data_IF_182361370826
#
_entry.id   IF_182361370826
#
_cell.length_a   1.000
_cell.length_b   1.000
_cell.length_c   1.000
_cell.angle_alpha   90.00
_cell.angle_beta   90.00
_cell.angle_gamma   90.00
#
_symmetry.space_group_name_H-M   'P 1'
#
loop_
_entity.id
_entity.type
_entity.pdbx_description
1 polymer ?
#
# COMPACT_ATOMS: atom_id res chain seq x y z
N UNK A 1 73.79 17.23 -24.66
CA UNK A 1 74.57 17.46 -25.95
C UNK A 1 72.90 16.56 -27.07
N UNK A 2 72.14 17.75 -27.37
CA UNK A 2 71.17 17.09 -28.11
C UNK A 2 69.61 17.04 -27.74
N UNK A 3 68.51 17.78 -27.38
CA UNK A 3 67.98 19.24 -28.25
C UNK A 3 67.40 18.02 -29.25
N UNK A 4 66.24 18.03 -29.13
CA UNK A 4 64.68 18.26 -29.78
C UNK A 4 63.51 18.33 -29.30
N UNK A 5 63.02 19.02 -29.33
CA UNK A 5 62.06 20.04 -30.30
C UNK A 5 60.25 19.43 -30.59
N UNK A 6 59.41 19.98 -30.26
CA UNK A 6 58.32 20.44 -30.26
C UNK A 6 57.47 19.28 -31.94
N UNK A 7 56.24 19.11 -31.37
CA UNK A 7 55.12 19.41 -32.44
C UNK A 7 53.89 19.76 -32.19
N UNK A 8 52.85 20.74 -32.02
CA UNK A 8 51.86 20.56 -31.43
C UNK A 8 51.15 19.71 -32.15
N UNK A 9 49.81 19.35 -31.49
CA UNK A 9 48.44 18.64 -31.89
C UNK A 9 47.38 19.22 -31.53
N UNK A 10 46.77 20.76 -31.69
CA UNK A 10 45.57 21.13 -30.93
C UNK A 10 44.77 20.17 -31.50
N UNK A 11 43.89 19.43 -30.84
CA UNK A 11 42.79 19.00 -31.29
C UNK A 11 41.24 19.79 -31.03
N UNK A 12 40.91 20.49 -31.78
CA UNK A 12 39.77 21.25 -30.98
C UNK A 12 37.96 20.24 -30.66
N UNK A 13 37.96 20.21 -29.66
CA UNK A 13 36.25 18.99 -29.52
C UNK A 13 35.40 20.33 -29.45
N UNK A 14 34.78 20.14 -30.10
CA UNK A 14 33.52 21.47 -30.21
C UNK A 14 31.98 21.12 -29.17
N UNK A 15 32.24 21.20 -28.08
CA UNK A 15 31.28 21.20 -27.06
C UNK A 15 29.72 22.12 -27.50
N UNK A 16 29.14 21.61 -27.93
CA UNK A 16 27.37 21.97 -28.11
C UNK A 16 27.28 21.97 -26.97
N UNK A 17 26.31 22.84 -26.33
CA UNK A 17 25.32 23.17 -25.17
C UNK A 17 24.02 22.57 -25.49
N UNK A 18 23.18 21.25 -24.68
CA UNK A 18 22.49 20.68 -24.98
C UNK A 18 21.30 21.51 -23.73
N UNK A 19 21.18 22.88 -24.67
CA UNK A 19 19.98 23.69 -24.19
C UNK A 19 19.41 24.15 -25.29
N UNK A 20 18.25 23.57 -25.86
CA UNK A 20 16.60 23.97 -26.52
C UNK A 20 16.24 22.66 -26.77
N UNK A 21 15.34 22.45 -26.21
CA UNK A 21 14.46 21.04 -26.55
C UNK A 21 13.03 21.22 -25.94
N UNK A 22 12.90 22.46 -25.66
CA UNK A 22 11.53 22.79 -24.53
C UNK A 22 10.79 23.86 -24.80
N UNK A 23 10.48 24.38 -26.27
CA UNK A 23 9.87 25.62 -26.55
C UNK A 23 9.20 25.26 -27.96
N UNK A 24 9.17 24.08 -28.18
CA UNK A 24 8.31 24.02 -29.60
C UNK A 24 6.60 22.93 -29.59
N UNK A 25 6.74 22.58 -28.86
CA UNK A 25 5.26 21.87 -27.90
C UNK A 25 4.37 22.71 -27.84
N UNK A 26 4.33 23.93 -27.46
CA UNK A 26 3.52 25.17 -26.78
C UNK A 26 2.20 26.11 -27.96
N UNK A 27 2.30 25.55 -28.93
CA UNK A 27 1.95 26.50 -30.10
C UNK A 27 0.97 25.35 -30.96
N UNK A 28 0.90 23.95 -30.86
CA UNK A 28 -0.18 23.04 -31.39
C UNK A 28 -1.01 22.50 -30.42
N UNK A 29 -1.92 23.47 -29.32
CA UNK A 29 -3.04 23.32 -28.55
C UNK A 29 -4.18 24.10 -28.58
N UNK A 30 -3.86 25.52 -28.94
CA UNK A 30 -4.81 26.18 -29.31
C UNK A 30 -5.72 26.57 -30.69
N UNK A 31 -5.89 24.71 -31.32
CA UNK A 31 -7.31 24.82 -32.71
C UNK A 31 -8.11 23.85 -32.06
N UNK A 32 -8.43 23.42 -30.90
CA UNK A 32 -9.59 22.39 -31.13
C UNK A 32 -10.90 22.98 -29.80
N UNK A 33 -11.61 24.17 -29.99
CA UNK A 33 -12.41 24.33 -28.97
C UNK A 33 -13.47 25.36 -29.90
N UNK A 34 -14.57 24.46 -30.31
CA UNK A 34 -15.59 24.65 -30.34
C UNK A 34 -16.46 23.25 -31.16
N UNK A 35 -16.78 23.01 -30.34
CA UNK A 35 -18.10 21.36 -30.57
C UNK A 35 -19.02 22.18 -29.16
N UNK A 36 -19.78 23.01 -29.36
CA UNK A 36 -21.16 22.90 -27.89
C UNK A 36 -22.28 21.83 -28.76
N UNK A 37 -22.22 20.82 -27.89
CA UNK A 37 -23.17 19.81 -28.00
C UNK A 37 -24.25 20.06 -26.93
N UNK A 38 -25.32 20.80 -27.03
CA UNK A 38 -26.71 20.87 -26.29
C UNK A 38 -27.75 19.24 -26.32
N UNK A 39 -27.38 19.10 -25.34
CA UNK A 39 -28.47 18.12 -25.08
C UNK A 39 -29.69 18.23 -24.27
N UNK A 40 -30.57 17.77 -24.60
CA UNK A 40 -31.83 18.40 -24.20
C UNK A 40 -32.13 17.65 -23.15
N UNK A 41 -32.73 17.75 -21.89
CA UNK A 41 -33.97 17.86 -21.33
C UNK A 41 -34.71 16.94 -21.53
N UNK A 42 -34.80 15.33 -20.58
CA UNK A 42 -36.60 14.73 -20.63
C UNK A 42 -36.38 14.27 -19.53
N UNK A 43 -37.17 15.10 -18.51
CA UNK A 43 -37.29 14.85 -17.17
C UNK A 43 -38.58 13.40 -17.33
N UNK A 44 -38.52 12.73 -16.38
CA UNK A 44 -39.31 11.48 -15.86
C UNK A 44 -39.44 11.82 -14.17
N UNK A 45 -40.64 12.55 -13.98
CA UNK A 45 -40.78 12.37 -12.36
C UNK A 45 -41.34 10.95 -12.36
N UNK A 46 -40.45 10.18 -11.49
CA UNK A 46 -40.80 8.89 -10.47
C UNK A 46 -41.40 9.34 -8.72
N UNK A 47 -42.32 9.73 -9.09
CA UNK A 47 -43.59 10.10 -7.34
C UNK A 47 -43.27 8.86 -6.91
N UNK A 48 -42.65 8.68 -5.49
CA UNK A 48 -42.92 7.75 -4.34
C UNK A 48 -43.79 8.08 -3.33
N UNK A 49 -45.00 7.24 -3.65
CA UNK A 49 -46.43 7.02 -2.63
C UNK A 49 -46.03 6.62 -1.46
N UNK A 50 -45.53 7.36 -0.18
CA UNK A 50 -46.04 7.33 1.15
C UNK A 50 -47.58 6.62 1.47
N UNK A 51 -47.15 5.44 1.89
CA UNK A 51 -48.51 4.68 2.47
C UNK A 51 -47.98 4.74 4.33
N UNK A 52 -48.88 5.48 5.05
CA UNK A 52 -49.17 5.84 6.07
C UNK A 52 -50.27 4.54 6.65
N UNK A 53 -49.83 3.90 7.70
CA UNK A 53 -50.47 2.97 8.58
C UNK A 53 -50.76 3.28 10.04
N UNK A 54 -52.26 3.32 9.88
CA UNK A 54 -53.16 3.88 11.20
C UNK A 54 -53.20 2.80 11.72
N UNK A 55 -53.17 2.29 13.47
CA UNK A 55 -53.49 1.57 14.09
C UNK A 55 -55.26 1.65 14.43
N UNK A 56 -55.25 -0.25 14.32
CA UNK A 56 -56.59 -0.54 15.07
C UNK A 56 -56.84 -1.44 15.63
N UNK A 57 -56.95 -1.42 17.02
CA UNK A 57 -57.30 -3.00 18.20
C UNK A 57 -58.13 -3.12 17.69
N UNK A 58 -58.62 -4.93 18.14
CA UNK A 58 -59.69 -5.61 18.80
C UNK A 58 -59.57 -6.85 18.56
N UNK A 59 -60.02 -7.08 20.03
CA UNK A 59 -60.04 -8.60 20.57
C UNK A 59 -60.93 -9.44 20.48
N UNK A 60 -60.52 -10.72 20.25
CA UNK A 60 -61.04 -11.96 21.26
C UNK A 60 -61.23 -13.25 20.91
N UNK A 61 -60.83 -14.01 21.73
CA UNK A 61 -61.59 -15.30 21.96
C UNK A 61 -60.72 -16.68 21.28
N UNK A 62 -59.92 -17.49 21.85
CA UNK A 62 -59.82 -18.94 22.23
C UNK A 62 -60.75 -20.00 21.00
N UNK A 63 -59.65 -20.83 20.81
CA UNK A 63 -60.15 -22.20 20.44
C UNK A 63 -58.48 -23.42 20.43
N UNK A 64 -58.62 -24.54 21.78
CA UNK A 64 -57.44 -25.41 21.64
C UNK A 64 -57.32 -26.07 20.33
N UNK A 65 -56.78 -26.33 19.72
CA UNK A 65 -56.07 -27.53 19.01
C UNK A 65 -54.42 -27.62 18.65
N UNK A 66 -54.11 -28.75 19.32
CA UNK A 66 -53.15 -29.01 19.67
C UNK A 66 -52.36 -30.07 18.25
N UNK A 67 -51.37 -28.89 17.53
CA UNK A 67 -50.68 -29.28 15.96
C UNK A 67 -49.07 -29.41 16.88
N UNK A 68 -48.69 -30.42 16.82
CA UNK A 68 -47.05 -30.64 16.99
C UNK A 68 -46.52 -29.79 16.20
N UNK A 69 -45.99 -28.37 16.03
CA UNK A 69 -45.06 -27.64 15.28
C UNK A 69 -43.76 -28.19 15.70
N UNK A 70 -43.01 -28.84 14.88
CA UNK A 70 -41.56 -28.79 14.98
C UNK A 70 -40.55 -27.13 14.51
N UNK A 71 -40.79 -26.84 15.80
CA UNK A 71 -40.01 -25.05 15.83
C UNK A 71 -38.59 -25.98 15.58
N UNK A 72 -37.90 -25.47 13.90
CA UNK A 72 -36.93 -25.33 13.53
C UNK A 72 -36.25 -24.00 14.94
N UNK A 73 -34.96 -24.70 14.54
CA UNK A 73 -33.74 -24.01 16.19
C UNK A 73 -33.54 -22.41 15.51
N UNK A 74 -34.02 -21.68 16.20
CA UNK A 74 -33.62 -20.34 16.05
C UNK A 74 -32.00 -20.54 15.32
N UNK A 75 -32.09 -19.71 13.93
CA UNK A 75 -30.83 -20.00 13.11
C UNK A 75 -30.13 -19.19 14.08
N UNK A 76 -29.10 -19.81 14.54
CA UNK A 76 -27.90 -18.94 15.53
C UNK A 76 -27.12 -18.13 14.85
N UNK A 77 -27.51 -16.73 14.87
CA UNK A 77 -27.49 -15.79 14.38
C UNK A 77 -25.93 -16.09 14.00
N UNK A 78 -24.84 -15.77 13.00
CA UNK A 78 -23.45 -16.25 12.94
C UNK A 78 -22.95 -14.94 14.08
N UNK A 79 -22.23 -15.38 15.17
CA UNK A 79 -21.78 -14.68 16.20
C UNK A 79 -20.69 -13.55 15.14
N UNK A 80 -20.64 -12.01 15.70
CA UNK A 80 -19.86 -11.38 15.61
C UNK A 80 -18.45 -11.61 16.05
N UNK A 81 -17.67 -11.52 15.11
CA UNK A 81 -16.35 -11.87 15.26
C UNK A 81 -15.30 -11.32 15.75
N UNK A 82 -15.13 -11.06 17.18
CA UNK A 82 -14.89 -10.26 17.98
C UNK A 82 -13.69 -10.18 17.31
N UNK A 83 -12.81 -8.95 16.78
CA UNK A 83 -11.63 -9.21 16.33
C UNK A 83 -10.63 -8.61 17.50
N UNK A 84 -11.31 -8.06 18.06
CA UNK A 84 -10.26 -7.70 19.41
C UNK A 84 -9.06 -8.27 19.92
N UNK A 85 -9.23 -9.74 19.97
CA UNK A 85 -7.81 -10.60 20.31
C UNK A 85 -7.16 -10.46 19.32
N UNK A 86 -7.02 -9.73 18.03
CA UNK A 86 -5.77 -9.80 17.10
C UNK A 86 -4.96 -8.33 17.50
N UNK A 87 -5.79 -7.29 18.12
CA UNK A 87 -4.68 -6.80 18.75
C UNK A 87 -3.70 -6.74 19.70
N UNK A 88 -2.54 -6.62 19.54
CA UNK A 88 -0.94 -6.88 20.04
C UNK A 88 -0.53 -8.23 19.58
N UNK A 89 -0.94 -8.49 18.54
CA UNK A 89 -0.83 -9.77 17.73
C UNK A 89 0.42 -9.53 17.24
N UNK A 90 1.71 -10.40 17.53
CA UNK A 90 3.24 -10.53 17.42
C UNK A 90 3.75 -11.13 16.19
N UNK A 91 3.96 -10.98 15.02
CA UNK A 91 4.97 -12.13 14.29
C UNK A 91 5.96 -11.63 13.62
N UNK A 92 7.08 -12.38 13.73
CA UNK A 92 8.33 -12.37 13.44
C UNK A 92 9.12 -12.56 12.23
N UNK A 93 9.07 -11.83 11.18
CA UNK A 93 9.08 -11.90 9.85
C UNK A 93 10.05 -11.27 9.23
N UNK A 94 10.56 -12.23 7.90
CA UNK A 94 11.56 -11.34 7.14
C UNK A 94 10.17 -11.25 5.47
N UNK A 95 10.59 -9.62 5.45
CA UNK A 95 9.63 -9.46 4.44
C UNK A 95 10.53 -9.12 2.90
N UNK A 96 10.19 -10.15 2.40
CA UNK A 96 10.98 -10.81 1.00
C UNK A 96 9.89 -10.10 0.11
N UNK A 97 10.55 -8.91 -0.95
CA UNK A 97 10.22 -8.16 -1.85
C UNK A 97 10.02 -9.27 -3.09
N UNK A 98 8.87 -8.96 -4.15
CA UNK A 98 9.17 -9.66 -5.80
C UNK A 98 10.28 -9.64 -6.19
N UNK A 99 11.08 -8.07 -5.85
CA UNK A 99 11.88 -8.14 -6.83
C UNK A 99 13.46 -8.66 -6.34
N UNK A 100 13.25 -10.09 -5.53
CA UNK A 100 14.55 -10.68 -4.79
C UNK A 100 15.18 -10.23 -3.98
N UNK A 101 14.50 -9.23 -2.65
CA UNK A 101 15.48 -8.38 -1.70
C UNK A 101 14.67 -8.71 -0.52
N UNK A 102 15.36 -8.91 0.70
CA UNK A 102 14.80 -8.79 1.75
C UNK A 102 14.90 -7.07 2.52
N UNK A 103 13.68 -7.01 2.91
CA UNK A 103 13.74 -5.72 3.47
C UNK A 103 14.28 -5.20 4.58
N UNK A 104 15.12 -4.40 4.75
CA UNK A 104 15.88 -4.12 5.85
C UNK A 104 15.66 -2.97 6.91
N UNK A 105 16.46 -2.39 7.46
CA UNK A 105 16.28 -1.35 8.51
C UNK A 105 18.01 -1.33 9.28
N UNK A 106 18.65 -0.38 8.45
CA UNK A 106 20.25 -0.47 8.92
C UNK A 106 19.88 0.54 10.74
N UNK A 107 21.44 0.39 11.39
CA UNK A 107 21.16 1.45 12.72
C UNK A 107 21.05 2.64 12.48
N UNK A 108 21.24 2.90 11.24
CA UNK A 108 21.21 4.55 11.18
C UNK A 108 19.69 5.18 10.87
N UNK A 109 18.84 4.03 10.39
CA UNK A 109 17.06 4.32 9.91
C UNK A 109 17.29 4.24 8.72
N UNK A 110 18.58 4.13 8.12
CA UNK A 110 18.14 3.57 6.56
C UNK A 110 17.67 2.35 5.83
N UNK A 111 16.39 2.54 5.30
CA UNK A 111 15.63 1.65 4.67
C UNK A 111 15.51 1.05 3.45
N UNK A 112 16.50 -0.27 3.41
CA UNK A 112 16.54 -0.51 1.94
C UNK A 112 16.52 -2.49 1.78
N UNK A 113 16.57 -2.76 0.58
CA UNK A 113 16.60 -4.50 0.63
C UNK A 113 18.52 -4.74 0.57
N UNK A 114 18.04 -6.28 1.12
CA UNK A 114 19.13 -6.60 0.67
C UNK A 114 18.95 -8.43 0.53
N UNK A 115 20.04 -8.64 -0.63
CA UNK A 115 20.38 -10.34 -1.11
C UNK A 115 20.30 -11.51 -0.10
N UNK A 116 21.33 -10.66 0.71
CA UNK A 116 21.94 -11.74 1.84
C UNK A 116 20.88 -12.10 2.98
N UNK A 117 20.23 -13.29 2.82
CA UNK A 117 19.38 -14.12 3.65
C UNK A 117 18.99 -13.91 4.64
N UNK A 118 20.65 -14.04 5.84
CA UNK A 118 20.87 -13.95 6.84
C UNK A 118 21.44 -12.72 7.24
N UNK A 119 20.77 -11.72 7.13
CA UNK A 119 20.93 -10.09 6.77
C UNK A 119 19.97 -9.88 8.63
N UNK A 120 20.96 -9.76 9.55
CA UNK A 120 20.36 -9.44 11.20
C UNK A 120 18.95 -8.51 10.90
N UNK A 121 19.77 -7.25 10.08
CA UNK A 121 18.49 -6.51 9.98
C UNK A 121 17.12 -6.66 9.30
N UNK A 122 16.79 -7.51 8.48
CA UNK A 122 16.41 -8.31 8.19
C UNK A 122 14.86 -8.72 9.03
N UNK A 123 15.76 -8.92 9.41
CA UNK A 123 14.48 -9.44 11.00
C UNK A 123 13.90 -8.28 11.89
N UNK A 124 12.35 -8.35 11.27
CA UNK A 124 11.03 -7.58 11.42
C UNK A 124 10.26 -8.26 12.37
N UNK A 125 9.56 -7.46 13.42
CA UNK A 125 8.32 -7.71 13.98
C UNK A 125 7.65 -6.87 13.76
N UNK A 126 6.33 -7.28 13.11
CA UNK A 126 4.62 -6.78 13.28
C UNK A 126 3.93 -7.19 13.54
N UNK A 127 3.84 -5.48 14.05
CA UNK A 127 2.65 -5.88 15.38
C UNK A 127 1.38 -5.44 14.99
N UNK A 128 -0.05 -5.78 15.36
CA UNK A 128 -1.07 -5.72 14.75
C UNK A 128 -1.14 -4.16 16.05
N UNK A 129 -1.74 -2.75 15.33
CA UNK A 129 -1.99 -2.23 16.42
C UNK A 129 -3.74 -1.89 15.80
N UNK A 130 -3.96 -1.88 14.72
CA UNK A 130 -5.66 -1.99 14.74
C UNK A 130 -6.14 -2.77 13.49
N UNK A 131 -7.22 -3.27 13.57
CA UNK A 131 -7.94 -4.20 12.10
C UNK A 131 -7.24 -3.69 11.07
N UNK A 132 -6.10 -4.66 10.15
CA UNK A 132 -5.71 -4.23 9.25
C UNK A 132 -4.23 -3.15 9.09
N UNK A 133 -4.12 -2.46 10.59
CA UNK A 133 -3.21 -1.63 10.60
C UNK A 133 -1.89 -2.42 11.33
N UNK A 134 -0.94 -2.34 10.80
CA UNK A 134 0.12 -3.39 11.63
C UNK A 134 1.38 -1.94 11.82
N UNK A 135 2.29 -2.10 12.71
CA UNK A 135 3.58 -1.56 12.95
C UNK A 135 4.62 -2.54 12.42
N UNK A 136 5.22 -1.94 12.18
CA UNK A 136 6.88 -2.93 11.50
C UNK A 136 8.05 -2.16 11.93
N UNK A 137 8.73 -3.22 12.95
CA UNK A 137 9.62 -2.90 13.84
C UNK A 137 11.05 -3.65 12.78
N UNK A 138 12.24 -3.30 13.25
CA UNK A 138 13.43 -3.78 12.75
C UNK A 138 14.06 -4.83 14.48
N UNK A 139 13.95 -5.84 14.77
CA UNK A 139 14.69 -6.52 16.44
C UNK A 139 15.85 -5.82 16.25
N UNK A 140 16.86 -6.00 15.31
CA UNK A 140 18.23 -5.72 15.40
C UNK A 140 19.00 -4.20 15.17
N UNK A 141 18.06 -3.17 15.04
CA UNK A 141 17.97 -1.87 14.84
C UNK A 141 17.25 -0.88 15.99
N UNK A 142 15.89 -1.38 16.38
CA UNK A 142 15.27 -0.83 17.09
C UNK A 142 14.33 0.48 16.47
N UNK A 143 14.48 0.35 15.04
CA UNK A 143 13.97 1.12 13.99
C UNK A 143 12.57 0.51 13.49
N UNK A 144 11.23 1.56 13.32
CA UNK A 144 10.27 1.28 13.26
C UNK A 144 9.82 1.91 11.64
N UNK A 145 9.50 0.96 10.32
CA UNK A 145 9.57 1.22 9.32
C UNK A 145 8.40 2.56 9.28
N UNK A 146 8.47 3.72 8.65
CA UNK A 146 8.22 4.82 8.38
C UNK A 146 7.64 5.22 6.82
N UNK A 147 6.70 5.84 6.90
CA UNK A 147 6.41 6.79 5.58
C UNK A 147 5.91 8.01 5.86
N UNK A 148 6.21 9.23 5.58
CA UNK A 148 6.19 10.40 5.48
C UNK A 148 5.08 10.82 4.92
N UNK A 149 4.67 11.76 4.49
CA UNK A 149 3.87 12.85 3.77
C UNK A 149 3.87 12.87 2.30
N UNK A 150 5.49 12.90 2.26
CA UNK A 150 6.32 13.48 0.89
C UNK A 150 6.53 11.65 0.24
N UNK A 151 6.26 10.59 1.13
CA UNK A 151 6.08 9.19 0.53
C UNK A 151 7.30 8.58 0.63
N UNK A 152 8.24 9.17 1.47
CA UNK A 152 9.82 8.82 1.81
C UNK A 152 9.31 8.10 2.79
N UNK A 153 9.95 6.51 2.51
CA UNK A 153 10.44 5.38 3.50
C UNK A 153 11.37 5.71 4.26
N UNK A 154 11.38 5.75 5.54
CA UNK A 154 12.69 5.60 6.27
C UNK A 154 12.61 4.96 8.06
N UNK A 155 13.71 4.78 8.48
CA UNK A 155 13.41 3.89 10.26
C UNK A 155 12.88 5.39 10.71
N UNK A 156 12.07 4.91 12.05
CA UNK A 156 11.56 6.14 13.17
C UNK A 156 12.12 4.97 14.14
N UNK A 157 13.01 6.14 14.98
CA UNK A 157 12.93 5.73 16.71
C UNK A 157 11.58 5.50 17.67
N UNK A 158 11.19 6.40 17.06
CA UNK A 158 9.42 6.18 17.77
C UNK A 158 8.37 6.30 17.10
N UNK A 159 7.97 5.22 17.84
CA UNK A 159 6.46 4.79 16.93
C UNK A 159 5.73 6.52 16.77
N UNK A 160 4.81 6.57 15.67
CA UNK A 160 4.48 7.76 15.45
C UNK A 160 3.63 7.38 14.12
N UNK A 161 2.53 8.48 13.49
CA UNK A 161 1.46 8.36 12.66
C UNK A 161 2.25 8.10 11.38
N UNK A 162 3.47 8.20 11.33
CA UNK A 162 3.91 7.82 9.90
C UNK A 162 4.07 6.33 10.10
N UNK A 163 4.28 5.68 11.44
CA UNK A 163 4.96 3.99 11.49
C UNK A 163 3.30 2.90 11.26
N UNK A 164 1.97 3.71 10.98
CA UNK A 164 0.87 2.60 10.86
C UNK A 164 1.04 2.95 9.34
N UNK A 165 1.15 1.14 9.45
CA UNK A 165 0.64 0.81 8.04
C UNK A 165 -0.40 -0.54 7.45
N UNK A 166 -1.21 0.17 6.53
CA UNK A 166 -2.00 -0.79 6.43
C UNK A 166 -1.51 -2.00 5.65
N UNK A 167 -1.58 -3.03 6.30
CA UNK A 167 -1.20 -4.18 5.64
C UNK A 167 -2.68 -5.12 4.74
N UNK A 168 -2.67 -5.77 3.24
CA UNK A 168 -3.26 -6.37 2.79
C UNK A 168 -2.68 -7.22 2.26
N UNK A 169 -3.47 -8.63 2.56
CA UNK A 169 -3.34 -9.53 1.30
C UNK A 169 -3.91 -9.67 -0.09
N UNK A 170 -2.73 -9.56 -1.21
CA UNK A 170 -3.37 -8.94 -2.65
C UNK A 170 -3.51 -11.00 -3.19
N UNK A 171 -4.82 -10.92 -4.50
CA UNK A 171 -4.91 -12.28 -5.06
C UNK A 171 -4.02 -13.05 -4.96
N UNK A 172 -2.65 -12.35 -5.50
CA UNK A 172 -1.33 -13.73 -5.80
C UNK A 172 -0.41 -13.63 -4.71
N UNK A 173 -0.77 -14.00 -3.36
CA UNK A 173 -0.46 -14.69 -2.17
C UNK A 173 0.48 -13.25 -1.38
N UNK A 174 0.87 -12.61 -2.16
CA UNK A 174 1.82 -11.25 -1.44
C UNK A 174 0.87 -10.16 -0.45
N UNK A 175 1.42 -9.94 0.40
CA UNK A 175 1.47 -8.50 1.23
C UNK A 175 1.41 -7.32 0.53
N UNK A 176 0.87 -6.17 0.53
CA UNK A 176 0.79 -4.82 0.13
C UNK A 176 1.12 -3.99 1.60
N UNK A 177 1.84 -2.91 2.09
CA UNK A 177 1.94 -2.11 3.28
C UNK A 177 1.93 -0.45 2.44
N UNK A 178 0.48 -0.17 2.65
CA UNK A 178 0.40 1.22 2.60
C UNK A 178 -0.01 2.42 3.63
N UNK A 179 0.78 3.52 3.71
CA UNK A 179 0.72 4.41 4.86
C UNK A 179 -0.80 4.75 5.21
N UNK A 180 -1.14 4.48 6.11
CA UNK A 180 -2.30 4.64 6.65
C UNK A 180 -2.95 6.20 6.64
N UNK A 181 -2.04 6.74 7.07
CA UNK A 181 -2.66 8.65 7.18
C UNK A 181 -2.13 9.49 6.21
N UNK A 182 -0.81 8.59 5.30
CA UNK A 182 -0.76 9.88 4.14
C UNK A 182 -1.14 8.78 2.50
N UNK A 183 -1.66 10.38 1.70
CA UNK A 183 -2.05 9.59 0.34
C UNK A 183 -1.71 10.92 -0.52
N UNK A 184 -1.72 10.26 -1.43
CA UNK A 184 -0.86 11.52 -2.78
C UNK A 184 -2.08 11.53 -3.59
N UNK A 185 -2.26 12.55 -3.73
CA UNK A 185 -3.86 12.88 -4.74
C UNK A 185 -4.89 11.58 -4.50
N UNK A 186 -5.20 11.68 -3.35
CA UNK A 186 -6.40 10.76 -3.33
C UNK A 186 -6.04 9.47 -2.83
N UNK A 187 -4.91 9.04 -3.72
CA UNK A 187 -4.31 7.48 -3.61
C UNK A 187 -3.42 7.37 -2.53
N UNK A 188 -3.38 6.05 -2.12
CA UNK A 188 -2.73 5.55 -0.99
C UNK A 188 -1.42 5.10 -1.66
N UNK A 189 -0.12 5.42 -0.77
CA UNK A 189 1.26 5.43 -0.53
C UNK A 189 1.74 3.78 -0.35
N UNK A 190 2.34 3.35 -1.19
CA UNK A 190 2.99 1.71 -0.76
C UNK A 190 4.72 2.19 -0.46
N UNK A 191 4.73 1.12 0.25
CA UNK A 191 6.44 0.63 0.70
C UNK A 191 6.60 0.04 -0.34
N UNK A 192 7.75 0.63 -0.97
CA UNK A 192 8.27 -0.53 -1.79
C UNK A 192 9.77 -0.59 -2.43
N UNK A 193 9.73 -1.68 -2.75
CA UNK A 193 11.59 -1.62 -3.20
C UNK A 193 11.75 -1.55 -4.60
N UNK A 194 12.99 -1.37 -5.49
CA UNK A 194 13.13 -1.27 -6.87
C UNK A 194 13.56 -2.46 -7.20
N UNK A 195 14.33 -2.34 -8.52
CA UNK A 195 15.41 -3.61 -8.75
C UNK A 195 16.47 -3.15 -8.40
N UNK A 196 16.87 -2.43 -8.10
CA UNK A 196 18.17 -2.44 -6.81
C UNK A 196 18.32 -2.16 -5.78
N UNK A 197 17.25 -2.67 -5.03
CA UNK A 197 17.28 -2.78 -3.41
C UNK A 197 16.88 -1.50 -2.75
N UNK A 198 16.77 -0.47 -3.77
CA UNK A 198 16.14 0.97 -3.17
C UNK A 198 14.82 0.77 -2.94
N UNK A 199 14.17 1.52 -1.73
CA UNK A 199 12.87 2.51 -1.44
C UNK A 199 12.25 3.07 -2.79
N UNK A 200 11.48 2.99 -2.90
CA UNK A 200 10.74 4.04 -3.95
C UNK A 200 9.87 4.62 -3.16
N UNK A 201 9.76 6.26 -3.59
CA UNK A 201 9.00 7.13 -2.98
C UNK A 201 7.14 6.73 -2.96
N UNK A 202 6.57 6.79 -2.31
CA UNK A 202 5.11 6.13 -2.43
C UNK A 202 4.05 6.97 -3.16
N UNK A 203 5.28 8.19 -3.51
CA UNK A 203 4.26 9.19 -4.85
C UNK A 203 3.90 8.47 -5.76
N UNK A 204 5.17 7.53 -6.13
CA UNK A 204 5.44 6.86 -7.43
C UNK A 204 5.27 4.83 -7.50
N UNK A 205 4.48 5.02 -6.54
CA UNK A 205 3.70 3.17 -5.96
C UNK A 205 2.57 3.27 -6.31
N UNK A 206 2.02 1.98 -6.67
CA UNK A 206 0.54 1.85 -7.09
C UNK A 206 0.54 -0.05 -6.69
N UNK A 207 -0.58 -0.50 -6.10
CA UNK A 207 -0.85 -1.41 -4.99
C UNK A 207 -0.97 -2.47 -6.56
N UNK A 208 -1.29 -2.47 -7.74
CA UNK A 208 -1.14 -3.62 -8.54
C UNK A 208 0.58 -3.61 -8.77
N UNK A 209 1.67 -2.71 -8.58
CA UNK A 209 3.07 -3.15 -8.98
C UNK A 209 3.76 -3.46 -8.34
N UNK A 210 3.79 -4.35 -8.82
CA UNK A 210 5.17 -6.06 -8.62
C UNK A 210 5.72 -5.10 -7.30
N UNK A 211 6.37 -3.77 -7.32
CA UNK A 211 7.47 -3.27 -6.27
C UNK A 211 7.62 -3.25 -5.20
N UNK A 212 5.83 -3.16 -4.81
CA UNK A 212 5.09 -2.96 -3.48
C UNK A 212 4.74 -4.54 -3.01
N UNK A 213 4.95 -5.56 -3.74
CA UNK A 213 5.12 -7.00 -2.99
C UNK A 213 5.74 -7.23 -2.20
N UNK A 214 5.02 -7.88 -1.01
CA UNK A 214 5.94 -8.51 -0.57
C UNK A 214 5.60 -10.20 0.29
N UNK A 215 6.35 -11.20 0.34
CA UNK A 215 6.17 -12.43 0.88
C UNK A 215 6.76 -12.31 2.02
N UNK A 216 5.63 -12.50 3.46
CA UNK A 216 6.18 -12.26 4.92
C UNK A 216 6.68 -13.99 5.17
N UNK A 217 7.60 -14.24 5.29
CA UNK A 217 8.54 -15.34 5.34
C UNK A 217 8.62 -15.38 7.26
N UNK A 218 8.49 -16.81 7.34
CA UNK A 218 8.65 -17.18 8.63
C UNK A 218 10.36 -17.34 9.09
N UNK A 219 11.01 -17.24 10.10
CA UNK A 219 12.04 -17.22 10.35
C UNK A 219 12.98 -18.65 10.27
N UNK A 220 12.13 -19.89 10.47
CA UNK A 220 12.08 -21.40 10.08
C UNK A 220 12.68 -21.83 8.96
N UNK A 221 11.68 -20.92 7.71
CA UNK A 221 11.83 -21.25 6.35
C UNK A 221 12.65 -21.11 5.74
N UNK A 222 13.47 -20.03 6.66
CA UNK A 222 14.43 -19.51 5.76
C UNK A 222 15.89 -20.66 5.84
N UNK A 223 15.82 -21.32 6.83
CA UNK A 223 16.48 -22.54 7.08
C UNK A 223 17.10 -23.71 6.45
N UNK A 224 15.57 -23.86 5.74
CA UNK A 224 15.11 -25.16 5.18
C UNK A 224 15.33 -24.82 3.37
N UNK A 225 15.81 -23.45 3.02
CA UNK A 225 15.99 -23.22 1.50
C UNK A 225 17.03 -22.98 1.22
N UNK A 226 18.02 -23.39 2.45
CA UNK A 226 19.95 -23.44 2.09
C UNK A 226 20.38 -25.40 2.00
N UNK A 227 19.70 -26.03 2.45
CA UNK A 227 20.04 -27.56 2.28
C UNK A 227 19.26 -27.58 0.55
#
# INVERSE_FOLDING_TARGET
MCKWMLTNGASASSHLPRRCRRRCCLLLLLLVSSVAVTCHDLGQDMRYSEATNSSSSSSSSSSSSSSSSFSSPPSAGRHVRSYNHLQGDVRWRKLYSYNKYFLKIEKNGKVSGTKKENCPYSILEITSVEIGVVAVKSINSNYYLAMNKKGKVYGSKEFNSDCKLKERIEENGYNTYASLNWKHNGRQMFVALNGRGATKRGQKTRRKNTSAHFLPMNLKDVRQSVE
#
